data_IF_944540600230
#
_entry.id   IF_944540600230
#
_cell.length_a   1.000
_cell.length_b   1.000
_cell.length_c   1.000
_cell.angle_alpha   90.00
_cell.angle_beta   90.00
_cell.angle_gamma   90.00
#
_symmetry.space_group_name_H-M   'P 1'
#
loop_
_entity.id
_entity.type
_entity.pdbx_description
1 polymer ?
#
# COMPACT_ATOMS: atom_id res chain seq x y z
N UNK A 1 -6.87 -9.76 -15.91
CA UNK A 1 -7.32 -8.07 -15.14
C UNK A 1 -6.96 -8.26 -13.72
N UNK A 2 -7.30 -9.74 -12.60
CA UNK A 2 -6.63 -9.60 -11.25
C UNK A 2 -5.54 -8.97 -10.63
N UNK A 3 -4.32 -8.99 -11.16
CA UNK A 3 -3.39 -8.34 -10.68
C UNK A 3 -3.02 -6.91 -10.88
N UNK A 4 -3.93 -5.91 -11.57
CA UNK A 4 -4.10 -4.92 -11.77
C UNK A 4 -4.92 -4.30 -10.61
N UNK A 5 -6.13 -4.97 -10.52
CA UNK A 5 -7.34 -4.76 -9.28
C UNK A 5 -6.32 -4.78 -8.14
N UNK A 6 -5.42 -5.63 -7.53
CA UNK A 6 -4.81 -5.56 -6.50
C UNK A 6 -3.81 -4.70 -6.46
N UNK A 7 -3.54 -4.12 -7.10
CA UNK A 7 -2.44 -3.12 -7.45
C UNK A 7 -2.79 -1.56 -7.04
N UNK A 8 -4.60 -1.10 -7.01
CA UNK A 8 -4.92 -0.62 -6.51
C UNK A 8 -5.79 -0.11 -5.38
N UNK A 9 -5.47 -1.27 -4.65
CA UNK A 9 -6.44 -1.68 -3.22
C UNK A 9 -5.77 0.10 -2.17
N UNK A 10 -4.68 0.45 -1.83
CA UNK A 10 -4.10 1.10 -0.92
C UNK A 10 -4.79 2.34 -1.49
N UNK A 11 -4.40 2.74 -2.87
CA UNK A 11 -4.43 4.14 -3.25
C UNK A 11 -6.01 4.42 -3.64
N UNK A 12 -6.87 3.38 -3.83
CA UNK A 12 -8.53 3.74 -3.92
C UNK A 12 -8.57 3.85 -2.41
N UNK A 13 -8.19 3.49 -1.33
CA UNK A 13 -9.06 3.18 -0.31
C UNK A 13 -8.47 4.82 0.64
N UNK A 14 -7.02 5.01 -0.07
CA UNK A 14 -7.11 6.81 0.62
C UNK A 14 -7.85 7.82 -0.42
N UNK A 15 -7.93 7.53 -1.73
CA UNK A 15 -8.77 8.26 -2.80
C UNK A 15 -10.11 8.49 -1.69
N UNK A 16 -10.85 7.26 -1.22
CA UNK A 16 -12.15 7.06 -0.70
C UNK A 16 -12.02 8.09 0.75
N UNK A 17 -10.87 7.92 1.45
CA UNK A 17 -11.03 8.21 2.65
C UNK A 17 -10.61 9.67 2.48
N UNK A 18 -9.79 10.28 1.68
CA UNK A 18 -9.61 11.90 1.24
C UNK A 18 -11.16 12.89 0.39
N UNK A 19 -12.01 11.41 -0.38
CA UNK A 19 -13.01 11.80 -1.03
C UNK A 19 -13.65 13.49 -0.45
N UNK A 20 -14.10 14.04 -1.24
CA UNK A 20 -14.65 15.10 -0.51
C UNK A 20 -13.80 16.41 -0.32
N UNK A 21 -12.55 16.17 0.43
CA UNK A 21 -11.58 17.26 1.26
C UNK A 21 -10.96 17.77 0.41
N UNK A 22 -10.41 18.97 0.48
CA UNK A 22 -9.43 20.02 -0.04
C UNK A 22 -8.17 19.65 0.31
N UNK A 23 -7.59 18.15 0.95
CA UNK A 23 -6.53 17.88 1.72
C UNK A 23 -6.10 17.05 0.47
N UNK A 24 -5.28 17.57 -0.93
CA UNK A 24 -4.77 16.81 -1.67
C UNK A 24 -3.28 16.24 -1.22
N UNK A 25 -2.57 16.95 -0.65
CA UNK A 25 -1.45 17.09 -0.20
C UNK A 25 -0.91 15.76 0.26
N UNK A 26 -2.14 15.72 1.39
CA UNK A 26 -1.63 15.11 2.63
C UNK A 26 -2.45 14.09 1.95
N UNK A 27 -2.89 13.77 1.71
CA UNK A 27 -3.51 12.43 0.68
C UNK A 27 -2.58 12.34 0.09
N UNK A 28 -1.95 12.19 -0.98
CA UNK A 28 -0.53 12.51 -1.23
C UNK A 28 0.78 11.75 -0.70
N UNK A 29 0.72 12.73 0.67
CA UNK A 29 2.15 12.23 1.82
C UNK A 29 1.22 11.33 2.14
N UNK A 30 0.12 10.71 2.84
CA UNK A 30 -0.50 9.28 3.31
C UNK A 30 -0.18 8.22 2.47
N UNK A 31 -0.59 8.42 1.13
CA UNK A 31 -0.32 7.15 0.07
C UNK A 31 1.47 7.38 0.08
N UNK A 32 2.28 7.92 0.24
CA UNK A 32 4.04 7.79 -0.29
C UNK A 32 4.37 7.34 1.16
N UNK A 33 3.91 7.59 2.15
CA UNK A 33 4.48 7.08 3.74
C UNK A 33 4.16 5.53 3.53
N UNK A 34 2.44 5.11 3.62
CA UNK A 34 2.17 3.70 3.38
C UNK A 34 2.87 2.89 2.55
N UNK A 35 3.17 2.98 1.19
CA UNK A 35 3.57 2.60 -0.25
C UNK A 35 5.15 2.19 0.01
N UNK A 36 6.01 3.24 0.69
CA UNK A 36 7.07 3.10 0.95
C UNK A 36 7.45 1.76 2.15
N UNK A 37 6.59 1.63 3.16
CA UNK A 37 6.25 0.99 4.47
C UNK A 37 6.02 -0.49 3.90
N UNK A 38 5.38 -0.07 2.95
CA UNK A 38 4.46 -2.00 2.74
C UNK A 38 5.56 -2.30 1.52
N UNK A 39 6.51 -1.40 0.70
CA UNK A 39 7.54 -1.65 -0.13
C UNK A 39 8.72 -2.45 0.95
N UNK A 40 8.96 -1.50 2.15
CA UNK A 40 10.27 -2.32 3.44
C UNK A 40 9.82 -4.06 3.72
N UNK A 41 8.33 -3.86 4.04
CA UNK A 41 7.29 -4.76 4.70
C UNK A 41 8.08 -5.88 3.50
N UNK A 42 7.72 -5.95 2.12
CA UNK A 42 7.90 -6.79 1.10
C UNK A 42 9.21 -6.72 0.85
N UNK A 43 9.82 -6.40 0.96
CA UNK A 43 11.44 -6.46 1.03
C UNK A 43 12.06 -7.46 2.05
N UNK A 44 10.98 -7.78 2.94
CA UNK A 44 11.24 -8.33 4.62
C UNK A 44 12.66 -7.32 5.33
N UNK A 45 12.46 -6.03 5.03
CA UNK A 45 13.10 -4.69 5.93
C UNK A 45 12.78 -4.56 7.15
N UNK A 46 11.88 -4.76 6.97
CA UNK A 46 10.64 -4.26 8.03
C UNK A 46 9.51 -5.49 8.53
N UNK A 47 9.08 -5.61 9.72
CA UNK A 47 8.32 -7.02 9.57
C UNK A 47 6.96 -6.43 9.51
N UNK A 48 5.62 -6.93 9.89
CA UNK A 48 4.41 -6.83 9.75
C UNK A 48 4.12 -6.04 10.82
N UNK A 49 4.66 -6.75 11.83
CA UNK A 49 4.49 -5.80 12.93
C UNK A 49 4.78 -4.60 13.24
N UNK A 50 5.99 -4.24 13.15
CA UNK A 50 6.51 -2.75 13.24
C UNK A 50 5.54 -2.08 12.58
N UNK A 51 5.31 -2.82 10.78
CA UNK A 51 4.03 -1.71 9.83
C UNK A 51 2.74 -1.24 11.06
N UNK A 52 2.49 -2.55 11.64
CA UNK A 52 1.24 -2.23 12.20
C UNK A 52 0.70 -1.49 13.20
N UNK A 53 2.02 -0.95 14.39
CA UNK A 53 1.94 0.10 14.67
C UNK A 53 2.33 1.72 14.23
N UNK A 54 2.76 1.20 13.09
CA UNK A 54 2.87 2.40 12.34
C UNK A 54 1.31 2.93 11.50
N UNK A 55 0.92 2.01 10.96
CA UNK A 55 -0.80 2.32 10.58
C UNK A 55 -1.91 2.56 11.29
N UNK A 56 -1.45 2.40 13.02
CA UNK A 56 -2.52 2.66 13.56
C UNK A 56 -2.14 4.23 13.88
N UNK A 57 -1.16 4.88 13.72
CA UNK A 57 -0.33 6.30 13.76
C UNK A 57 -0.63 7.31 12.88
N UNK A 58 -1.21 6.62 12.01
CA UNK A 58 -1.51 6.86 10.36
C UNK A 58 -2.25 6.89 10.63
N UNK A 59 -3.07 6.13 11.04
CA UNK A 59 -5.02 5.96 10.78
C UNK A 59 -5.54 7.29 11.84
N UNK A 60 -4.53 7.38 12.91
CA UNK A 60 -4.44 8.77 13.92
C UNK A 60 -4.54 10.07 13.59
N UNK A 61 -3.52 10.59 12.63
CA UNK A 61 -3.46 11.44 11.76
C UNK A 61 -4.48 11.40 10.74
N UNK A 62 -4.87 10.38 10.22
CA UNK A 62 -6.00 10.65 8.81
C UNK A 62 -7.10 11.34 9.67
N UNK A 63 -7.43 10.67 10.70
CA UNK A 63 -8.32 10.81 11.18
C UNK A 63 -8.87 12.31 11.73
N UNK A 64 -7.68 12.76 11.89
CA UNK A 64 -7.58 14.04 12.92
C UNK A 64 -7.73 15.06 11.94
N UNK A 65 -7.05 14.76 10.67
CA UNK A 65 -7.02 16.12 9.39
C UNK A 65 -7.99 15.57 8.46
N UNK A 66 -9.05 14.61 8.62
CA UNK A 66 -10.42 14.71 7.74
C UNK A 66 -11.43 15.04 8.47
N UNK A 67 -11.44 15.28 9.85
CA UNK A 67 -12.03 15.85 10.94
C UNK A 67 -11.95 17.53 10.97
N UNK A 68 -10.23 17.97 10.76
CA UNK A 68 -10.44 19.23 10.56
C UNK A 68 -10.90 19.81 9.38
N UNK A 69 -10.89 18.83 8.13
CA UNK A 69 -11.74 19.45 7.21
C UNK A 69 -13.18 19.53 6.75
N UNK A 70 -14.37 18.74 8.16
CA UNK A 70 -15.10 18.91 8.22
C UNK A 70 -16.07 17.18 8.25
N UNK A 71 -14.71 16.26 7.73
CA UNK A 71 -15.45 15.02 7.54
C UNK A 71 -14.72 14.04 8.47
N UNK A 72 -16.21 13.57 9.37
CA UNK A 72 -16.03 12.80 10.59
C UNK A 72 -16.25 11.33 10.15
N UNK A 73 -14.93 10.96 10.18
CA UNK A 73 -14.24 9.17 10.08
C UNK A 73 -13.81 9.05 11.42
N UNK A 74 -14.23 7.95 12.16
CA UNK A 74 -13.52 7.03 13.67
C UNK A 74 -12.56 6.91 13.11
N UNK A 75 -11.11 6.94 14.25
CA UNK A 75 -9.78 6.16 13.58
C UNK A 75 -10.25 4.62 13.78
N UNK A 76 -11.18 4.03 14.57
CA UNK A 76 -10.91 2.72 14.10
C UNK A 76 -10.99 2.07 12.79
N UNK A 77 -12.61 2.97 12.23
CA UNK A 77 -12.88 2.67 10.60
C UNK A 77 -11.67 2.95 9.75
N UNK A 78 -10.79 4.13 10.17
CA UNK A 78 -9.78 4.17 9.31
C UNK A 78 -8.21 3.35 9.38
N UNK A 79 -8.54 3.13 10.44
CA UNK A 79 -7.35 2.28 10.95
C UNK A 79 -7.72 0.86 10.09
N UNK A 80 -8.94 0.00 10.33
CA UNK A 80 -9.37 -1.07 9.46
C UNK A 80 -9.06 -1.11 8.34
N UNK A 81 -9.22 0.14 7.63
CA UNK A 81 -9.59 0.18 5.95
C UNK A 81 -8.10 0.38 5.68
N UNK A 82 -7.12 0.72 6.42
CA UNK A 82 -6.11 0.89 6.03
C UNK A 82 -4.81 -0.53 6.51
N UNK A 83 -5.39 -1.07 7.42
CA UNK A 83 -4.33 -2.33 7.72
C UNK A 83 -5.18 -3.47 6.06
N UNK A 84 -6.21 -3.28 6.34
CA UNK A 84 -6.88 -4.24 5.19
C UNK A 84 -5.89 -3.67 3.45
N UNK A 85 -5.91 -2.84 3.26
CA UNK A 85 -5.64 -1.97 2.20
C UNK A 85 -3.79 -2.08 1.97
N UNK A 86 -3.06 -2.14 3.37
CA UNK A 86 -1.55 -2.21 3.24
C UNK A 86 -1.61 -3.49 2.80
N UNK A 87 -1.74 -4.54 3.56
CA UNK A 87 -2.07 -6.12 3.21
C UNK A 87 -1.92 -6.47 2.11
N UNK A 88 -3.05 -5.92 1.64
CA UNK A 88 -3.06 -6.09 -0.32
C UNK A 88 -1.86 -5.51 -1.08
N UNK A 89 -1.06 -4.31 -0.47
CA UNK A 89 0.06 -4.05 -1.50
C UNK A 89 1.34 -4.61 -1.18
N UNK A 90 1.53 -4.78 0.51
CA UNK A 90 2.74 -5.83 0.90
C UNK A 90 2.50 -7.26 -0.16
N UNK A 91 1.31 -7.91 -0.38
CA UNK A 91 0.98 -8.83 -1.42
C UNK A 91 1.40 -9.27 -2.49
N UNK A 92 0.86 -8.14 -3.47
CA UNK A 92 0.73 -7.12 -4.49
C UNK A 92 2.10 -7.12 -4.96
N UNK A 93 3.24 -6.29 -4.28
CA UNK A 93 4.75 -5.91 -4.34
C UNK A 93 5.56 -7.55 -3.66
N UNK A 94 4.94 -8.06 -3.35
CA UNK A 94 5.94 -9.70 -3.04
C UNK A 94 5.27 -10.35 -4.71
N UNK A 95 4.44 -10.81 -4.71
CA UNK A 95 4.25 -10.91 -6.22
C UNK A 95 4.81 -10.33 -7.58
N UNK A 96 4.65 -9.20 -7.61
CA UNK A 96 5.21 -8.36 -8.64
C UNK A 96 6.96 -8.76 -8.52
N UNK A 97 7.63 -9.18 -7.50
CA UNK A 97 8.63 -9.43 -7.66
C UNK A 97 9.21 -11.20 -7.91
N UNK A 98 8.35 -11.63 -7.15
CA UNK A 98 7.94 -12.66 -7.65
C UNK A 98 8.22 -13.50 -9.37
N UNK A 99 7.45 -12.32 -9.80
CA UNK A 99 6.88 -12.27 -11.36
C UNK A 99 8.35 -11.93 -11.98
N UNK A 100 8.98 -10.97 -11.95
CA UNK A 100 10.30 -10.10 -12.14
C UNK A 100 11.14 -11.36 -12.23
N UNK A 101 11.78 -12.12 -11.09
CA UNK A 101 12.28 -13.23 -11.16
C UNK A 101 12.36 -14.56 -11.79
N UNK A 102 10.95 -15.02 -11.69
CA UNK A 102 10.63 -16.12 -13.14
C UNK A 102 10.65 -15.25 -14.45
N UNK A 103 10.26 -14.24 -14.86
CA UNK A 103 10.90 -13.85 -16.16
C UNK A 103 13.12 -13.53 -16.15
N UNK A 104 13.26 -12.98 -15.67
CA UNK A 104 14.77 -13.00 -15.66
C UNK A 104 15.41 -15.02 -16.06
N UNK A 105 14.73 -15.84 -14.94
CA UNK A 105 15.29 -16.91 -14.89
C UNK A 105 14.52 -18.21 -16.46
N UNK A 106 13.46 -17.64 -16.77
CA UNK A 106 12.86 -18.10 -17.86
C UNK A 106 14.28 -17.22 -19.55
N UNK A 107 14.52 -16.01 -19.34
CA UNK A 107 15.42 -15.36 -20.08
C UNK A 107 16.66 -15.78 -20.09
N UNK A 108 17.36 -16.13 -18.99
CA UNK A 108 18.48 -16.70 -18.99
C UNK A 108 18.46 -18.31 -19.20
N UNK A 109 17.25 -19.04 -19.17
CA UNK A 109 17.28 -20.60 -19.84
C UNK A 109 17.06 -20.43 -21.25
N UNK A 110 16.33 -19.35 -21.85
CA UNK A 110 16.42 -19.23 -23.36
C UNK A 110 17.93 -19.03 -23.96
N UNK A 111 18.59 -17.75 -23.80
CA UNK A 111 19.92 -17.14 -23.83
C UNK A 111 20.82 -18.51 -23.65
N UNK A 112 21.02 -19.34 -22.58
CA UNK A 112 21.89 -20.45 -22.71
C UNK A 112 21.34 -21.70 -23.30
N UNK A 113 20.05 -21.85 -23.87
CA UNK A 113 19.57 -22.71 -24.95
C UNK A 113 19.58 -22.53 -26.37
N UNK A 114 20.64 -21.58 -26.39
CA UNK A 114 21.17 -20.47 -27.89
C UNK A 114 21.51 -22.49 -29.04
N UNK A 115 20.71 -22.08 -30.13
CA UNK A 115 20.42 -22.74 -31.14
C UNK A 115 21.83 -22.72 -32.12
#
# INVERSE_FOLDING_TARGET
MVAVVARMKLLNTINELFRGTPLVRDKLEAYSLLHDLAEEVASDRASMEEAEVMLDKVAETIAALLASAGKRVGVEEVSKKLKEAFKAEVNALRMSALRHELARRIAERISRQGF
#
